data_IF_145172429608
#
_entry.id   IF_145172429608
#
_cell.length_a   1.000
_cell.length_b   1.000
_cell.length_c   1.000
_cell.angle_alpha   90.00
_cell.angle_beta   90.00
_cell.angle_gamma   90.00
#
_symmetry.space_group_name_H-M   'P 1'
#
loop_
_entity.id
_entity.type
_entity.pdbx_description
1 polymer ?
#
# COMPACT_ATOMS: atom_id res chain seq x y z
N UNK A 1 0.57 -16.80 0.00
CA UNK A 1 -0.94 -16.16 0.53
C UNK A 1 -0.42 -15.89 2.01
N UNK A 2 0.61 -16.29 2.97
CA UNK A 2 0.81 -15.51 4.29
C UNK A 2 1.23 -14.00 4.25
N UNK A 3 1.59 -13.64 3.29
CA UNK A 3 2.68 -12.35 2.99
C UNK A 3 2.29 -11.15 2.97
N UNK A 4 0.68 -11.64 2.21
CA UNK A 4 -0.10 -10.32 2.12
C UNK A 4 -0.75 -9.62 2.94
N UNK A 5 -0.65 -8.35 3.39
CA UNK A 5 -1.35 -7.71 4.63
C UNK A 5 -2.16 -6.58 3.47
N UNK A 6 -3.47 -6.59 4.05
CA UNK A 6 -4.37 -6.49 3.30
C UNK A 6 -5.62 -5.69 4.49
N UNK A 7 -6.94 -5.14 3.93
CA UNK A 7 -7.75 -4.19 4.69
C UNK A 7 -8.43 -5.38 5.55
N UNK A 8 -8.10 -6.58 5.73
CA UNK A 8 -8.77 -7.78 6.33
C UNK A 8 -7.54 -8.99 7.25
N UNK A 9 -6.51 -8.21 6.26
CA UNK A 9 -5.25 -8.66 7.27
C UNK A 9 -4.36 -7.65 8.00
N UNK A 10 -4.61 -6.77 8.58
CA UNK A 10 -3.99 -5.49 8.80
C UNK A 10 -2.64 -5.88 9.53
N UNK A 11 -2.22 -7.04 10.05
CA UNK A 11 -0.74 -7.81 10.45
C UNK A 11 -0.50 -8.60 9.75
N UNK A 12 0.75 -8.28 9.46
CA UNK A 12 1.50 -9.70 8.64
C UNK A 12 1.80 -10.39 9.78
N UNK A 13 1.72 -12.09 9.75
CA UNK A 13 1.75 -12.85 11.16
C UNK A 13 2.84 -12.59 11.90
N UNK A 14 4.44 -12.14 11.52
CA UNK A 14 5.38 -11.97 12.06
C UNK A 14 5.13 -10.81 12.97
N UNK A 15 4.10 -9.57 13.10
CA UNK A 15 4.12 -8.69 13.38
C UNK A 15 4.92 -7.69 13.35
N UNK A 16 6.08 -7.41 12.21
CA UNK A 16 6.78 -6.60 11.48
C UNK A 16 6.44 -5.51 10.50
N UNK A 17 5.40 -6.47 9.76
CA UNK A 17 4.36 -5.33 8.66
C UNK A 17 3.07 -4.84 9.45
N UNK A 18 2.40 -3.55 9.54
CA UNK A 18 1.03 -3.18 10.09
C UNK A 18 0.68 -2.53 9.35
N UNK A 19 -0.32 -2.09 9.66
CA UNK A 19 -1.38 -0.90 9.33
C UNK A 19 -1.78 -0.51 10.43
N UNK A 20 -1.13 1.15 10.80
CA UNK A 20 -2.03 1.77 11.84
C UNK A 20 -3.52 2.28 11.36
N UNK A 21 -4.32 2.64 12.24
CA UNK A 21 -5.84 3.42 12.25
C UNK A 21 -5.21 4.22 11.50
N UNK A 22 -6.32 4.46 10.82
CA UNK A 22 -6.96 5.85 9.67
C UNK A 22 -6.98 7.10 10.32
N UNK A 23 -6.48 8.29 10.43
CA UNK A 23 -5.95 9.04 10.84
C UNK A 23 -6.75 10.87 10.37
N UNK A 24 -7.22 11.54 10.63
CA UNK A 24 -7.98 12.63 10.17
C UNK A 24 -6.65 13.62 10.55
N UNK A 25 -6.16 14.41 9.35
CA UNK A 25 -5.29 15.45 9.98
C UNK A 25 -5.32 16.45 9.29
N UNK A 26 -4.94 17.68 8.97
CA UNK A 26 -5.04 18.88 8.45
C UNK A 26 -5.38 19.10 7.04
N UNK A 27 -4.46 18.38 6.32
CA UNK A 27 -4.32 17.55 5.11
C UNK A 27 -5.08 16.78 4.66
N UNK A 28 -5.96 15.97 5.29
CA UNK A 28 -6.60 15.24 4.90
C UNK A 28 -6.97 13.90 5.11
N UNK A 29 -7.80 12.64 4.90
CA UNK A 29 -7.49 11.36 5.27
C UNK A 29 -6.28 10.40 5.57
N UNK A 30 -5.72 10.22 6.14
CA UNK A 30 -4.35 9.47 6.23
C UNK A 30 -4.67 8.14 6.82
N UNK A 31 -4.42 6.90 5.69
CA UNK A 31 -3.62 5.94 6.29
C UNK A 31 -2.21 5.43 6.07
N UNK A 32 -1.74 4.38 7.12
CA UNK A 32 -0.10 4.28 7.69
C UNK A 32 0.11 2.98 8.01
N UNK A 33 1.36 2.44 6.90
CA UNK A 33 2.14 1.29 7.43
C UNK A 33 3.13 1.77 7.69
N UNK A 34 3.35 0.80 8.54
CA UNK A 34 4.66 0.76 9.16
C UNK A 34 4.80 -0.87 8.63
N UNK A 35 6.81 -0.74 8.78
CA UNK A 35 7.57 -2.00 8.38
C UNK A 35 8.75 -1.80 9.30
N UNK A 36 9.19 -2.98 10.10
CA UNK A 36 10.58 -3.27 10.34
C UNK A 36 11.12 -3.87 9.45
N UNK A 37 11.65 -3.15 8.44
CA UNK A 37 12.45 -3.62 7.13
C UNK A 37 14.10 -4.33 7.28
N UNK A 38 14.30 -4.16 8.91
CA UNK A 38 15.72 -4.85 9.34
C UNK A 38 15.29 -6.27 10.27
N UNK A 39 14.25 -6.15 10.75
CA UNK A 39 13.56 -7.69 11.41
C UNK A 39 12.77 -8.41 9.92
N UNK A 40 12.91 -8.15 8.78
CA UNK A 40 12.14 -8.90 7.62
C UNK A 40 13.08 -10.09 7.49
N UNK A 41 12.67 -11.70 6.94
CA UNK A 41 13.04 -12.34 6.77
C UNK A 41 13.89 -12.05 5.59
N UNK A 42 15.32 -12.80 4.99
CA UNK A 42 15.86 -12.83 4.43
C UNK A 42 15.42 -12.91 2.67
N UNK A 43 14.71 -13.96 3.16
CA UNK A 43 13.74 -14.36 2.08
C UNK A 43 12.45 -13.45 1.57
N UNK A 44 12.46 -11.88 1.80
CA UNK A 44 11.77 -11.02 1.38
C UNK A 44 11.84 -9.84 1.09
N UNK A 45 12.53 -10.10 -0.37
CA UNK A 45 12.70 -9.09 -1.06
C UNK A 45 12.30 -7.47 -1.18
N UNK A 46 10.70 -7.80 -1.59
CA UNK A 46 10.33 -6.29 -1.43
C UNK A 46 9.23 -6.19 -1.07
N UNK A 47 8.11 -4.93 -0.25
CA UNK A 47 7.22 -4.70 0.08
C UNK A 47 6.66 -3.96 -0.75
N UNK A 48 5.54 -4.12 -1.27
CA UNK A 48 4.54 -3.11 -2.43
C UNK A 48 3.58 -2.81 -1.27
N UNK A 49 3.49 -1.26 -1.29
CA UNK A 49 2.23 -0.58 -1.02
C UNK A 49 1.42 -0.31 -1.87
N UNK A 50 0.13 -0.61 -1.83
CA UNK A 50 -0.78 -0.29 -2.81
C UNK A 50 -2.15 0.85 -2.38
N UNK A 51 -2.98 1.18 -2.70
CA UNK A 51 -4.13 1.89 -2.11
C UNK A 51 -5.44 0.98 -2.96
N UNK A 52 -6.46 0.97 -2.84
CA UNK A 52 -7.59 0.81 -3.19
C UNK A 52 -8.61 1.18 -3.21
N UNK A 53 -9.37 1.11 -3.65
CA UNK A 53 -11.08 1.77 -3.22
C UNK A 53 -12.37 1.04 -3.95
N UNK A 54 -12.88 0.41 -2.83
CA UNK A 54 -14.32 -0.04 -3.23
C UNK A 54 -15.47 0.24 -3.90
N UNK A 55 -15.63 1.99 -3.63
CA UNK A 55 -16.58 2.81 -4.18
C UNK A 55 -16.16 3.73 -5.84
N UNK A 56 -15.76 4.52 -5.96
CA UNK A 56 -15.45 5.65 -7.00
C UNK A 56 -13.47 5.36 -7.48
N UNK A 57 -13.74 5.47 -8.36
CA UNK A 57 -11.78 5.34 -9.30
C UNK A 57 -11.19 6.30 -8.54
N UNK A 58 -9.69 6.43 -8.51
CA UNK A 58 -9.25 7.20 -8.14
C UNK A 58 -8.57 8.86 -8.70
N UNK A 59 -9.32 8.91 -10.01
CA UNK A 59 -9.48 10.26 -10.56
C UNK A 59 -10.56 10.90 -9.58
N UNK A 60 -11.20 10.33 -8.58
CA UNK A 60 -12.30 11.33 -7.58
C UNK A 60 -11.49 11.63 -6.42
N UNK A 61 -10.08 10.98 -6.44
CA UNK A 61 -9.61 11.65 -5.11
C UNK A 61 -8.33 12.64 -4.99
N UNK A 62 -9.18 13.86 -5.04
CA UNK A 62 -7.55 14.77 -5.18
C UNK A 62 -6.28 14.33 -4.02
N UNK A 63 -5.25 14.93 -4.91
CA UNK A 63 -4.00 15.16 -4.37
C UNK A 63 -4.06 14.20 -3.51
N UNK A 64 -3.86 12.51 -4.31
CA UNK A 64 -3.18 11.35 -3.71
C UNK A 64 -1.99 11.46 -3.49
N UNK A 65 -0.98 11.03 -2.31
CA UNK A 65 0.09 11.14 -2.15
C UNK A 65 0.54 9.77 -1.56
N UNK A 66 2.05 9.61 -1.64
CA UNK A 66 2.47 8.80 -0.72
C UNK A 66 4.08 9.28 -0.46
N UNK A 67 3.77 9.22 1.19
CA UNK A 67 4.83 9.75 2.01
C UNK A 67 5.35 8.50 2.58
N UNK A 68 7.51 8.57 2.32
CA UNK A 68 8.16 7.54 3.05
C UNK A 68 8.35 8.96 4.40
N UNK A 69 8.70 7.92 5.72
CA UNK A 69 9.38 8.26 6.78
C UNK A 69 10.22 7.45 7.23
N UNK A 70 11.30 7.98 7.98
CA UNK A 70 11.87 7.21 9.20
C UNK A 70 11.11 7.28 10.25
N UNK A 71 11.11 5.73 10.62
CA UNK A 71 9.78 5.30 12.08
C UNK A 71 10.71 5.84 12.84
N UNK A 72 11.97 5.65 13.11
CA UNK A 72 13.21 6.36 14.45
C UNK A 72 13.18 7.41 14.35
N UNK A 73 12.88 8.61 13.50
CA UNK A 73 13.09 9.85 13.77
C UNK A 73 11.35 10.37 13.97
N UNK A 74 10.84 10.84 15.15
CA UNK A 74 10.11 11.13 15.69
C UNK A 74 10.03 12.57 15.15
N UNK A 75 9.07 12.90 14.45
CA UNK A 75 8.95 14.20 13.58
C UNK A 75 9.42 14.86 12.58
N UNK A 76 10.20 13.18 12.23
CA UNK A 76 10.92 13.86 10.98
C UNK A 76 10.19 14.50 9.68
N UNK A 77 10.72 15.01 8.76
CA UNK A 77 10.12 15.20 6.81
C UNK A 77 10.24 13.99 6.48
N UNK A 78 9.45 13.77 5.29
CA UNK A 78 9.60 12.42 4.94
C UNK A 78 10.84 12.33 3.58
N UNK A 79 11.38 11.03 3.94
CA UNK A 79 12.50 11.00 3.31
C UNK A 79 11.82 11.02 1.37
N UNK A 80 10.65 10.84 1.53
CA UNK A 80 10.15 11.00 0.04
C UNK A 80 9.07 11.58 -0.14
N UNK A 81 8.16 11.88 -1.27
CA UNK A 81 7.22 12.24 -1.49
C UNK A 81 6.29 12.33 -2.64
N UNK A 82 5.80 11.04 -2.82
CA UNK A 82 5.05 11.22 -4.56
C UNK A 82 3.99 11.42 -4.63
N UNK A 83 3.42 12.18 -5.72
CA UNK A 83 2.26 12.54 -6.28
C UNK A 83 1.82 11.25 -7.20
N UNK A 84 0.41 10.68 -6.59
CA UNK A 84 -0.21 9.06 -7.17
C UNK A 84 -1.10 9.66 -8.00
N UNK A 85 -1.29 9.64 -9.96
CA UNK A 85 -1.78 10.12 -10.58
C UNK A 85 -2.60 8.97 -11.07
N UNK A 86 -3.43 8.49 -11.35
CA UNK A 86 -4.13 7.73 -12.26
C UNK A 86 -4.09 8.46 -13.53
N UNK A 87 -3.73 6.63 -14.56
CA UNK A 87 -3.64 7.58 -16.05
C UNK A 87 -4.40 6.98 -16.62
N UNK A 88 -5.49 6.19 -16.63
CA UNK A 88 -6.80 6.49 -17.45
C UNK A 88 -7.93 6.80 -16.92
N UNK A 89 -7.69 7.22 -15.32
CA UNK A 89 -9.03 7.72 -14.80
C UNK A 89 -10.17 6.49 -14.21
N UNK A 90 -9.80 5.11 -14.81
CA UNK A 90 -10.30 4.43 -14.11
C UNK A 90 -10.07 3.26 -13.39
N UNK A 91 -8.84 3.73 -12.54
CA UNK A 91 -8.37 2.83 -11.65
C UNK A 91 -9.19 2.57 -10.16
N UNK A 92 -9.14 1.20 -9.91
CA UNK A 92 -9.59 1.55 -8.58
C UNK A 92 -8.71 0.39 -7.99
N UNK A 93 -7.83 0.08 -8.34
CA UNK A 93 -6.13 -0.12 -7.28
C UNK A 93 -5.29 0.66 -8.00
N UNK A 94 -4.12 1.23 -7.23
CA UNK A 94 -2.75 1.29 -7.54
C UNK A 94 -1.62 1.29 -6.72
N UNK A 95 -0.83 0.61 -7.40
CA UNK A 95 1.04 0.96 -6.66
C UNK A 95 1.19 1.84 -6.20
N UNK A 96 1.34 2.59 -5.42
CA UNK A 96 1.63 3.65 -4.86
C UNK A 96 3.36 4.29 -4.88
N UNK A 97 3.80 2.76 -4.56
CA UNK A 97 5.27 2.57 -4.31
C UNK A 97 5.84 1.14 -3.56
N UNK A 98 6.87 1.00 -3.70
CA UNK A 98 7.63 -0.36 -2.88
C UNK A 98 8.71 0.31 -2.67
N UNK A 99 9.15 -0.80 -1.97
CA UNK A 99 10.58 -0.96 -0.66
C UNK A 99 11.23 -2.05 -1.54
N UNK A 100 12.44 -2.52 -1.85
CA UNK A 100 13.06 -3.41 -2.14
C UNK A 100 14.24 -3.21 -1.88
N UNK A 101 15.20 -4.44 -1.54
CA UNK A 101 16.61 -4.92 -1.36
C UNK A 101 17.41 -4.62 -2.30
N UNK A 102 18.16 -3.95 -2.17
CA UNK A 102 19.54 -3.63 -2.78
C UNK A 102 20.95 -3.46 -2.43
N UNK A 103 21.32 -4.89 -2.37
CA UNK A 103 22.96 -4.65 -1.66
C UNK A 103 22.06 -4.98 0.00
N UNK A 104 23.42 -4.16 0.53
CA UNK A 104 22.98 -4.58 2.15
C UNK A 104 21.38 -3.58 3.44
N UNK A 105 20.93 -3.12 1.81
CA UNK A 105 19.73 -2.09 2.45
C UNK A 105 18.93 -2.32 1.66
N UNK A 106 17.40 -1.32 2.14
CA UNK A 106 16.47 -1.25 1.02
C UNK A 106 16.40 0.52 0.29
N UNK A 107 15.98 0.21 -0.66
CA UNK A 107 15.72 1.31 -1.46
C UNK A 107 14.06 0.96 -1.60
N UNK A 108 13.67 2.99 -1.93
CA UNK A 108 12.11 3.00 -2.30
C UNK A 108 11.91 3.55 -3.60
N UNK A 109 11.12 2.84 -4.01
CA UNK A 109 10.33 3.22 -5.45
C UNK A 109 9.41 3.43 -5.69
N UNK A 110 9.02 5.09 -6.23
CA UNK A 110 7.91 5.66 -6.59
C UNK A 110 7.44 4.54 -7.82
N UNK A 111 5.81 4.31 -7.78
CA UNK A 111 5.51 3.07 -9.00
C UNK A 111 4.25 3.79 -9.37
N UNK A 112 3.43 4.16 -9.27
CA UNK A 112 2.32 4.71 -9.76
C UNK A 112 1.35 3.93 -10.58
N UNK A 113 1.43 2.80 -10.18
CA UNK A 113 1.03 1.75 -11.60
C UNK A 113 -0.57 1.71 -11.57
N UNK A 114 -1.81 1.90 -12.09
CA UNK A 114 -2.58 1.32 -12.22
C UNK A 114 -3.20 0.26 -12.29
N UNK A 115 -4.20 -0.04 -12.01
CA UNK A 115 -5.62 -1.28 -11.96
C UNK A 115 -6.76 -1.02 -12.28
N UNK A 116 -7.61 -0.83 -13.32
CA UNK A 116 -8.89 -0.47 -13.25
C UNK A 116 -9.71 -1.72 -12.88
N UNK A 117 -9.15 -2.79 -12.94
CA UNK A 117 -9.78 -4.08 -12.44
C UNK A 117 -9.17 -4.31 -10.78
N UNK A 118 -9.03 -3.02 -10.32
CA UNK A 118 -9.29 -2.81 -8.75
C UNK A 118 -8.25 -3.84 -7.81
N UNK A 119 -8.35 -4.33 -6.88
CA UNK A 119 -7.40 -5.46 -6.14
C UNK A 119 -7.57 -6.54 -6.47
N UNK A 120 -8.82 -7.34 -6.72
CA UNK A 120 -8.54 -8.58 -7.35
C UNK A 120 -7.62 -8.83 -8.84
N UNK A 121 -7.53 -7.67 -10.00
CA UNK A 121 -6.44 -7.92 -10.59
C UNK A 121 -4.64 -6.95 -10.30
N UNK A 122 -4.55 -6.66 -9.44
CA UNK A 122 -3.24 -5.54 -8.67
C UNK A 122 -3.10 -7.28 -8.09
N UNK A 123 -3.89 -8.36 -7.00
CA UNK A 123 -3.43 -9.48 -6.09
C UNK A 123 -2.96 -10.18 -7.38
N UNK A 124 -3.77 -10.53 -8.28
CA UNK A 124 -3.57 -12.09 -9.73
C UNK A 124 -2.54 -11.48 -10.31
N UNK A 125 -1.72 -10.03 -10.34
CA UNK A 125 -0.32 -9.87 -10.73
C UNK A 125 0.86 -10.26 -10.31
N UNK A 126 0.04 -10.56 -9.15
CA UNK A 126 1.44 -11.04 -7.71
C UNK A 126 1.09 -12.78 -7.54
N UNK A 127 0.19 -13.38 -8.06
CA UNK A 127 -0.19 -14.49 -8.20
C UNK A 127 -0.89 -15.23 -6.87
N UNK A 128 -1.73 -14.12 -6.35
CA UNK A 128 -2.68 -14.30 -4.79
C UNK A 128 -3.93 -14.26 -5.48
N UNK A 129 -4.18 -14.81 -4.55
CA UNK A 129 -6.32 -15.88 -5.24
C UNK A 129 -6.58 -14.39 -4.49
N UNK A 130 -7.55 -13.89 -4.70
CA UNK A 130 -8.78 -12.87 -3.41
C UNK A 130 -10.11 -13.68 -3.54
N UNK A 131 -10.40 -14.40 -2.31
CA UNK A 131 -11.54 -14.73 -2.54
C UNK A 131 -13.06 -13.41 -2.33
N UNK A 132 -13.54 -13.04 -3.25
CA UNK A 132 -14.91 -12.61 -3.27
C UNK A 132 -15.71 -12.74 -2.56
N UNK A 133 -15.77 -13.56 -1.35
CA UNK A 133 -16.96 -13.89 -0.34
C UNK A 133 -17.15 -12.43 0.82
N UNK A 134 -16.76 -11.85 0.76
CA UNK A 134 -17.38 -10.39 1.26
C UNK A 134 -17.79 -9.17 0.52
N UNK A 135 -18.05 -9.33 -0.17
CA UNK A 135 -18.96 -8.17 -1.79
C UNK A 135 -20.63 -8.80 -1.65
N UNK A 136 -21.06 -9.34 -0.39
CA UNK A 136 -22.51 -9.91 -0.43
C UNK A 136 -23.16 -9.93 1.03
N UNK A 137 -22.78 -7.98 1.17
CA UNK A 137 -23.81 -8.05 2.05
C UNK A 137 -25.54 -7.43 1.37
N UNK A 138 -26.37 -7.58 1.42
CA UNK A 138 -27.46 -7.30 0.64
C UNK A 138 -28.50 -7.83 1.65
N UNK A 139 -29.94 -7.57 1.38
CA UNK A 139 -30.85 -6.26 0.57
C UNK A 139 -30.88 -4.92 1.50
#
# INVERSE_FOLDING_TARGET
>A
DEDFVFYNQPRHPSGLVRRLPKRSVAEGLTDTIEADLGALDASVDQVVIAASSDGDAFQQVPDLRILLFDAALADGEPLAVFDVRPETGEETAIICGELYRRGEGWKFRAVGQGYPTGLIGLATAFGISVDDSEAGGGP
#
